data_IF_804997884678
#
_entry.id   IF_804997884678
#
_cell.length_a   1.000
_cell.length_b   1.000
_cell.length_c   1.000
_cell.angle_alpha   90.00
_cell.angle_beta   90.00
_cell.angle_gamma   90.00
#
_symmetry.space_group_name_H-M   'P 1'
#
loop_
_entity.id
_entity.type
_entity.pdbx_description
1 polymer ?
#
# COMPACT_ATOMS: atom_id res chain seq x y z
N UNK A 1 70.44 -13.24 -20.78
CA UNK A 1 69.66 -12.00 -20.17
C UNK A 1 68.02 -13.06 -20.34
N UNK A 2 67.79 -13.42 -19.03
CA UNK A 2 66.57 -13.96 -19.25
C UNK A 2 65.07 -13.24 -18.98
N UNK A 3 63.83 -12.60 -19.64
CA UNK A 3 62.56 -11.84 -19.17
C UNK A 3 61.97 -12.48 -18.06
N UNK A 4 62.04 -11.49 -16.42
CA UNK A 4 61.13 -11.81 -15.64
C UNK A 4 59.62 -11.52 -15.82
N UNK A 5 59.01 -12.77 -15.98
CA UNK A 5 57.24 -12.45 -15.81
C UNK A 5 56.88 -11.48 -14.70
N UNK A 6 56.54 -11.03 -14.49
CA UNK A 6 55.47 -10.17 -13.65
C UNK A 6 53.99 -10.47 -13.64
N UNK A 7 53.89 -11.54 -12.67
CA UNK A 7 52.27 -12.20 -12.66
C UNK A 7 51.75 -10.95 -11.48
N UNK A 8 50.61 -10.26 -12.47
CA UNK A 8 49.19 -9.15 -11.89
C UNK A 8 48.17 -10.06 -10.69
N UNK A 9 48.66 -10.00 -10.14
CA UNK A 9 47.33 -10.92 -9.15
C UNK A 9 46.40 -9.41 -8.81
N UNK A 10 45.51 -9.85 -9.64
CA UNK A 10 44.19 -8.98 -9.46
C UNK A 10 43.25 -9.13 -7.53
N UNK A 11 43.35 -8.66 -6.96
CA UNK A 11 42.30 -8.81 -5.80
C UNK A 11 41.01 -8.16 -5.99
N UNK A 12 40.57 -9.44 -6.40
CA UNK A 12 38.90 -8.96 -6.70
C UNK A 12 38.55 -8.68 -4.48
N UNK A 13 38.60 -7.42 -4.64
CA UNK A 13 38.04 -7.13 -3.35
C UNK A 13 35.97 -7.09 -3.03
N UNK A 14 35.48 -7.70 -2.75
CA UNK A 14 33.91 -8.50 -2.72
C UNK A 14 34.00 -7.37 -1.49
N UNK A 15 33.42 -6.53 -1.84
CA UNK A 15 32.51 -5.60 -1.05
C UNK A 15 31.35 -6.86 -0.86
N UNK A 16 30.81 -7.28 0.26
CA UNK A 16 29.66 -7.97 0.82
C UNK A 16 28.68 -6.49 1.62
N UNK A 17 27.84 -5.95 0.24
CA UNK A 17 26.57 -4.97 0.56
C UNK A 17 25.93 -6.17 1.58
N UNK A 18 25.90 -5.62 2.57
CA UNK A 18 24.73 -6.06 3.86
C UNK A 18 23.48 -5.39 3.49
N UNK A 19 22.76 -6.22 2.26
CA UNK A 19 21.48 -5.64 2.21
C UNK A 19 20.95 -5.72 3.68
N UNK A 20 20.08 -4.78 4.06
CA UNK A 20 19.43 -4.84 5.43
C UNK A 20 18.32 -5.37 4.95
N UNK A 21 18.16 -6.35 5.45
CA UNK A 21 17.22 -7.41 5.88
C UNK A 21 15.46 -6.54 5.33
N UNK A 22 14.82 -6.88 4.60
CA UNK A 22 13.44 -6.23 4.52
C UNK A 22 12.63 -6.75 5.65
N UNK A 23 11.89 -5.58 6.30
CA UNK A 23 10.74 -6.10 7.32
C UNK A 23 10.15 -7.44 6.95
N UNK A 24 10.07 -8.28 7.83
CA UNK A 24 9.17 -9.64 7.62
C UNK A 24 7.39 -9.80 7.37
N UNK A 25 7.05 -8.17 6.48
CA UNK A 25 6.33 -7.95 6.81
C UNK A 25 5.30 -8.85 4.91
N UNK A 26 6.27 -9.28 4.20
CA UNK A 26 6.01 -9.01 2.66
C UNK A 26 5.67 -10.61 2.48
N UNK A 27 5.95 -11.61 3.28
CA UNK A 27 5.68 -13.46 3.57
C UNK A 27 4.20 -13.68 4.08
N UNK A 28 3.44 -12.80 3.98
CA UNK A 28 1.92 -13.62 4.63
C UNK A 28 0.90 -13.62 3.37
N UNK A 29 1.22 -13.17 2.33
CA UNK A 29 0.79 -13.09 1.03
C UNK A 29 -0.48 -14.04 0.54
N UNK A 30 -0.30 -15.45 1.51
CA UNK A 30 -0.78 -17.03 1.43
C UNK A 30 -2.28 -17.06 0.88
N UNK A 31 -2.91 -16.88 -0.25
CA UNK A 31 -4.18 -17.63 -0.52
C UNK A 31 -5.60 -17.17 0.37
N UNK A 32 -5.99 -16.32 0.62
CA UNK A 32 -7.42 -16.40 1.25
C UNK A 32 -8.26 -16.67 0.12
N UNK A 33 -8.52 -18.36 -0.07
CA UNK A 33 -9.56 -18.33 -1.13
C UNK A 33 -10.88 -17.94 -0.82
N UNK A 34 -11.16 -16.94 -0.97
CA UNK A 34 -12.91 -16.15 -0.59
C UNK A 34 -13.68 -17.43 -1.92
N UNK A 35 -14.77 -17.98 -1.04
CA UNK A 35 -15.70 -19.03 -1.58
C UNK A 35 -16.37 -18.41 -3.14
N UNK A 36 -16.27 -17.97 -4.33
CA UNK A 36 -16.65 -17.51 -5.45
C UNK A 36 -18.25 -17.82 -4.89
N UNK A 37 -19.47 -17.21 -4.59
CA UNK A 37 -20.48 -17.12 -4.96
C UNK A 37 -20.95 -16.13 -6.35
N UNK A 38 -21.80 -16.78 -6.96
CA UNK A 38 -22.00 -15.86 -8.46
C UNK A 38 -22.60 -14.48 -8.05
N UNK A 39 -21.66 -13.94 -8.47
CA UNK A 39 -22.38 -12.60 -7.46
C UNK A 39 -22.88 -11.81 -8.94
N UNK A 40 -23.54 -10.93 -9.01
CA UNK A 40 -24.65 -10.37 -9.36
C UNK A 40 -24.26 -9.03 -10.52
N UNK A 41 -24.56 -8.57 -11.18
CA UNK A 41 -23.90 -7.89 -12.27
C UNK A 41 -23.58 -6.60 -11.43
N UNK A 42 -24.44 -5.75 -10.32
CA UNK A 42 -24.08 -4.85 -9.85
C UNK A 42 -23.18 -4.95 -8.41
N UNK A 43 -22.79 -6.42 -8.49
CA UNK A 43 -22.00 -7.07 -6.82
C UNK A 43 -20.25 -6.83 -7.81
N UNK A 44 -20.70 -7.33 -9.49
CA UNK A 44 -19.35 -6.88 -9.82
C UNK A 44 -18.80 -5.48 -10.47
N UNK A 45 -20.15 -4.79 -10.88
CA UNK A 45 -19.69 -3.23 -10.99
C UNK A 45 -19.43 -2.74 -9.88
N UNK A 46 -19.63 -3.31 -8.31
CA UNK A 46 -19.04 -2.28 -7.22
C UNK A 46 -17.62 -2.96 -7.09
N UNK A 47 -17.26 -4.07 -6.69
CA UNK A 47 -16.31 -4.88 -7.08
C UNK A 47 -15.02 -4.10 -7.98
N UNK A 48 -15.60 -3.74 -9.40
CA UNK A 48 -14.93 -3.08 -10.74
C UNK A 48 -14.13 -1.71 -10.03
N UNK A 49 -15.20 -0.66 -9.67
CA UNK A 49 -15.42 0.43 -9.01
C UNK A 49 -14.23 0.89 -8.10
N UNK A 50 -14.68 -0.07 -6.81
CA UNK A 50 -13.69 -0.34 -6.09
C UNK A 50 -12.06 -0.83 -6.29
N UNK A 51 -12.12 -1.85 -6.95
CA UNK A 51 -10.65 -1.50 -7.61
C UNK A 51 -10.41 -0.90 -8.39
N UNK A 52 -11.18 0.10 -8.86
CA UNK A 52 -10.40 1.78 -9.58
C UNK A 52 -10.15 2.25 -8.62
N UNK A 53 -10.40 2.54 -7.87
CA UNK A 53 -10.20 3.91 -6.90
C UNK A 53 -9.37 3.12 -5.78
N UNK A 54 -9.16 2.39 -5.50
CA UNK A 54 -8.11 1.28 -4.68
C UNK A 54 -6.72 1.70 -5.79
N UNK A 55 -6.87 1.32 -6.65
CA UNK A 55 -5.42 1.46 -7.88
C UNK A 55 -4.92 2.98 -8.01
N UNK A 56 -6.23 3.72 -7.83
CA UNK A 56 -6.19 4.77 -8.24
C UNK A 56 -5.83 5.75 -6.91
N UNK A 57 -5.94 4.95 -5.96
CA UNK A 57 -5.08 5.72 -4.67
C UNK A 57 -3.53 5.39 -4.50
N UNK A 58 -3.02 3.71 -4.99
CA UNK A 58 -1.36 3.41 -5.28
C UNK A 58 -0.87 4.49 -6.20
N UNK A 59 -1.28 4.73 -7.43
CA UNK A 59 -1.23 5.46 -8.51
C UNK A 59 -0.77 6.87 -7.94
N UNK A 60 -1.62 7.54 -7.16
CA UNK A 60 -1.64 9.06 -6.62
C UNK A 60 -0.36 8.94 -5.33
N UNK A 61 -0.34 8.04 -4.48
CA UNK A 61 0.74 7.82 -3.74
C UNK A 61 1.98 7.82 -4.35
N UNK A 62 2.50 6.84 -5.58
CA UNK A 62 3.72 6.33 -6.02
C UNK A 62 3.90 7.87 -6.93
N UNK A 63 2.89 8.90 -7.25
CA UNK A 63 3.53 9.96 -7.99
C UNK A 63 4.20 10.81 -6.47
N UNK A 64 3.08 11.45 -5.75
CA UNK A 64 3.94 12.05 -4.47
C UNK A 64 5.29 11.53 -4.17
N UNK A 65 5.14 10.22 -3.97
CA UNK A 65 6.90 9.65 -3.66
C UNK A 65 8.18 10.03 -4.85
N UNK A 66 7.48 9.69 -6.05
CA UNK A 66 8.41 10.44 -7.13
C UNK A 66 8.43 11.53 -7.30
N UNK A 67 7.56 12.41 -7.31
CA UNK A 67 7.84 14.23 -7.55
C UNK A 67 8.42 14.66 -6.37
N UNK A 68 8.20 14.22 -5.10
CA UNK A 68 9.10 14.29 -3.80
C UNK A 68 10.66 13.83 -3.50
N UNK A 69 10.86 12.83 -3.92
CA UNK A 69 12.53 12.11 -4.25
C UNK A 69 13.11 13.33 -5.59
N UNK A 70 12.25 13.37 -6.43
CA UNK A 70 12.98 14.41 -7.28
C UNK A 70 12.93 16.10 -6.75
N UNK A 71 12.15 16.21 -6.23
CA UNK A 71 12.42 17.65 -5.86
C UNK A 71 11.25 18.65 -5.97
N UNK A 72 10.70 18.01 -7.16
CA UNK A 72 9.61 18.77 -7.65
C UNK A 72 8.31 19.04 -6.83
N UNK A 73 8.59 20.02 -5.84
CA UNK A 73 7.36 20.37 -4.82
C UNK A 73 6.10 21.11 -5.23
N UNK A 74 5.67 21.58 -6.44
CA UNK A 74 4.78 21.91 -7.40
C UNK A 74 3.87 20.64 -7.90
N UNK A 75 4.63 19.44 -8.79
CA UNK A 75 3.98 18.22 -8.69
C UNK A 75 3.65 17.70 -7.79
N UNK A 76 4.37 17.46 -7.11
CA UNK A 76 4.10 16.56 -5.54
C UNK A 76 3.07 17.18 -4.37
N UNK A 77 2.76 18.60 -4.76
CA UNK A 77 1.59 19.23 -3.79
C UNK A 77 0.23 18.79 -4.84
N UNK A 78 0.23 19.20 -6.05
CA UNK A 78 -0.88 18.26 -6.82
C UNK A 78 -1.22 17.18 -6.55
N UNK A 79 -0.25 16.09 -6.93
CA UNK A 79 -0.17 14.53 -6.94
C UNK A 79 -0.96 14.64 -4.94
N UNK A 80 -0.61 15.49 -4.24
CA UNK A 80 -0.67 14.89 -3.34
C UNK A 80 -2.84 15.55 -2.38
N UNK A 81 -3.12 16.57 -3.26
CA UNK A 81 -4.40 16.59 -3.56
C UNK A 81 -5.34 15.86 -4.22
N UNK A 82 -4.67 15.30 -5.20
CA UNK A 82 -4.82 14.00 -5.82
C UNK A 82 -5.67 12.37 -4.62
N UNK A 83 -4.60 12.59 -4.18
CA UNK A 83 -4.47 11.48 -2.93
C UNK A 83 -5.64 11.70 -1.73
N UNK A 84 -5.71 12.93 -1.49
CA UNK A 84 -7.33 13.23 -0.75
C UNK A 84 -8.36 13.71 -1.09
N UNK A 85 -8.40 13.72 -2.49
CA UNK A 85 -9.66 13.41 -3.36
C UNK A 85 -10.10 11.94 -3.69
N UNK A 86 -9.33 11.19 -3.58
CA UNK A 86 -9.19 9.70 -3.60
C UNK A 86 -9.73 8.93 -2.81
N UNK A 87 -9.16 9.16 -1.46
CA UNK A 87 -9.08 9.22 -0.43
C UNK A 87 -10.39 9.58 0.51
N UNK A 88 -10.87 10.98 0.30
CA UNK A 88 -12.50 10.80 -0.23
C UNK A 88 -13.63 9.96 -0.82
N UNK A 89 -13.21 9.95 -1.83
CA UNK A 89 -13.78 8.74 -3.22
C UNK A 89 -14.16 7.30 -2.50
N UNK A 90 -12.78 7.10 -1.68
CA UNK A 90 -13.08 5.46 -1.24
C UNK A 90 -13.64 5.32 -0.19
N UNK A 91 -13.89 6.66 0.60
CA UNK A 91 -14.80 6.96 2.17
C UNK A 91 -15.55 6.78 1.50
N UNK A 92 -16.20 7.22 0.46
CA UNK A 92 -17.70 8.20 0.14
C UNK A 92 -18.02 6.26 -0.54
N UNK A 93 -17.56 5.65 -1.27
CA UNK A 93 -17.98 4.32 -1.93
C UNK A 93 -18.65 3.57 -1.23
N UNK A 94 -18.63 3.48 0.63
CA UNK A 94 -18.95 3.08 1.82
C UNK A 94 -20.37 3.84 1.92
N UNK A 95 -20.35 4.85 1.57
CA UNK A 95 -21.36 5.86 2.57
C UNK A 95 -23.22 4.97 2.24
N UNK A 96 -23.37 4.98 0.96
CA UNK A 96 -25.02 4.61 0.51
C UNK A 96 -24.66 2.82 1.57
N UNK A 97 -23.59 2.03 2.12
CA UNK A 97 -23.83 1.16 2.91
C UNK A 97 -23.78 1.78 4.55
N UNK A 98 -23.08 2.28 4.97
CA UNK A 98 -22.70 2.45 5.94
C UNK A 98 -23.57 3.80 6.55
N UNK A 99 -24.13 4.66 5.87
CA UNK A 99 -24.16 6.03 6.37
C UNK A 99 -22.68 6.85 6.56
N UNK A 100 -23.53 8.48 6.49
CA UNK A 100 -22.33 9.52 6.78
C UNK A 100 -21.03 9.41 7.14
N UNK A 101 -21.70 9.58 8.77
CA UNK A 101 -21.22 9.41 9.71
C UNK A 101 -19.48 8.07 9.98
N UNK A 102 -20.14 6.91 9.08
CA UNK A 102 -18.86 5.89 8.70
C UNK A 102 -18.45 6.30 7.48
N UNK A 103 -18.77 7.19 6.65
CA UNK A 103 -17.85 7.62 6.11
C UNK A 103 -16.61 8.45 5.87
N UNK A 104 -17.29 9.60 7.05
CA UNK A 104 -16.51 10.20 7.08
C UNK A 104 -15.76 9.73 8.53
N UNK A 105 -16.11 9.21 9.09
CA UNK A 105 -14.42 7.88 9.85
C UNK A 105 -13.94 7.32 9.34
N UNK A 106 -14.13 6.60 8.53
CA UNK A 106 -13.58 6.05 7.24
C UNK A 106 -12.61 6.90 6.60
N UNK A 107 -12.82 8.25 6.14
CA UNK A 107 -11.82 9.21 5.47
C UNK A 107 -10.88 9.68 6.40
N UNK A 108 -11.10 10.07 7.65
CA UNK A 108 -10.26 10.59 8.74
C UNK A 108 -9.15 9.33 8.88
N UNK A 109 -9.59 8.21 9.24
CA UNK A 109 -8.58 6.93 9.14
C UNK A 109 -7.75 6.24 7.81
N UNK A 110 -8.23 6.94 6.70
CA UNK A 110 -7.56 7.02 5.27
C UNK A 110 -6.30 8.02 5.40
N UNK A 111 -6.67 9.31 6.00
CA UNK A 111 -5.99 10.67 6.02
C UNK A 111 -4.81 10.45 6.88
N UNK A 112 -5.01 9.76 8.26
CA UNK A 112 -4.02 9.20 8.76
C UNK A 112 -3.08 8.29 8.58
N UNK A 113 -3.47 7.40 7.38
CA UNK A 113 -2.81 6.31 6.49
C UNK A 113 -1.72 6.99 5.96
N UNK A 114 -2.06 7.71 5.35
CA UNK A 114 -1.37 8.74 4.39
C UNK A 114 -0.76 9.55 4.98
N UNK A 115 -1.25 10.52 6.12
CA UNK A 115 0.12 10.87 6.51
C UNK A 115 0.99 10.18 7.33
N UNK A 116 0.72 9.11 7.54
CA UNK A 116 2.52 7.69 8.49
C UNK A 116 3.03 7.40 7.00
N UNK A 117 2.22 7.22 5.63
CA UNK A 117 3.17 6.95 4.45
C UNK A 117 4.36 8.15 4.36
N UNK A 118 3.49 9.87 4.40
CA UNK A 118 4.33 10.60 3.99
C UNK A 118 5.52 10.58 4.68
N UNK A 119 5.18 10.72 6.07
CA UNK A 119 6.22 10.92 7.11
C UNK A 119 7.21 10.02 6.79
N UNK A 120 6.89 8.49 6.59
CA UNK A 120 8.22 7.65 6.10
C UNK A 120 9.10 7.94 4.69
N UNK A 121 8.34 8.65 3.87
CA UNK A 121 8.63 9.51 3.20
C UNK A 121 9.80 10.58 3.08
N UNK A 122 9.28 11.20 3.89
CA UNK A 122 9.92 12.81 4.40
C UNK A 122 11.02 11.70 5.43
N UNK A 123 11.21 10.87 6.17
CA UNK A 123 12.28 10.47 7.11
C UNK A 123 13.45 9.57 5.62
N UNK A 124 12.92 9.18 4.97
CA UNK A 124 13.42 8.36 3.83
C UNK A 124 14.00 9.02 3.04
N UNK A 125 13.40 10.60 2.72
CA UNK A 125 14.43 11.52 1.35
C UNK A 125 15.73 12.04 2.90
N UNK A 126 15.76 12.22 4.18
CA UNK A 126 16.31 13.10 4.99
C UNK A 126 17.32 11.91 5.23
N UNK A 127 17.09 10.49 5.22
CA UNK A 127 18.42 9.50 5.41
C UNK A 127 18.20 9.28 7.51
N UNK A 128 16.70 9.43 7.63
CA UNK A 128 16.67 9.14 9.33
C UNK A 128 16.14 8.12 9.68
N UNK A 129 16.82 7.23 10.30
CA UNK A 129 16.12 5.63 10.15
C UNK A 129 15.35 6.29 11.87
N UNK A 130 15.05 6.61 12.59
CA UNK A 130 14.47 7.04 13.78
C UNK A 130 13.04 7.58 13.38
N UNK A 131 13.29 8.08 12.71
CA UNK A 131 11.96 8.71 12.06
C UNK A 131 11.18 7.90 11.41
N UNK A 132 12.14 7.11 10.59
CA UNK A 132 11.42 6.06 9.38
C UNK A 132 10.54 4.80 10.75
N UNK A 133 11.44 4.38 11.63
CA UNK A 133 10.79 3.58 12.75
C UNK A 133 9.55 4.26 13.41
N UNK A 134 9.69 5.42 13.76
CA UNK A 134 8.62 5.71 14.36
C UNK A 134 6.96 6.11 13.46
N UNK A 135 7.74 6.61 11.94
CA UNK A 135 6.73 5.96 10.78
C UNK A 135 6.09 5.00 10.77
N UNK A 136 6.73 4.16 11.02
CA UNK A 136 6.44 2.53 10.66
C UNK A 136 5.68 2.40 11.93
N UNK A 137 5.75 2.39 12.64
CA UNK A 137 5.23 2.68 13.97
C UNK A 137 3.82 2.77 13.87
N UNK A 138 3.96 4.17 13.25
CA UNK A 138 1.97 5.19 12.63
C UNK A 138 1.70 4.63 11.96
N UNK A 139 2.29 4.00 10.66
CA UNK A 139 1.44 3.44 9.56
C UNK A 139 0.73 2.03 9.99
N UNK A 140 1.11 1.11 10.67
CA UNK A 140 1.01 -0.01 11.64
C UNK A 140 -0.23 0.14 12.05
N UNK A 141 -0.14 0.93 13.02
CA UNK A 141 -0.68 0.98 14.09
C UNK A 141 -2.24 1.90 13.24
N UNK A 142 -1.54 2.79 12.04
CA UNK A 142 -3.10 3.08 11.57
C UNK A 142 -3.94 1.93 10.79
N UNK A 143 -2.73 0.85 10.12
CA UNK A 143 -4.01 -0.17 9.69
C UNK A 143 -4.44 -0.48 10.36
N UNK A 144 -4.05 -1.27 11.79
CA UNK A 144 -4.91 -2.26 12.76
C UNK A 144 -5.93 -1.00 13.50
N UNK A 145 -5.98 -0.01 12.96
CA UNK A 145 -7.51 0.75 13.61
C UNK A 145 -8.55 0.68 12.42
N UNK A 146 -8.21 0.78 10.93
CA UNK A 146 -8.62 0.37 9.97
C UNK A 146 -9.48 -0.68 10.20
N UNK A 147 -8.68 -2.07 10.38
CA UNK A 147 -8.98 -3.26 9.97
C UNK A 147 -9.85 -3.08 11.22
N UNK A 148 -10.00 -3.09 12.53
CA UNK A 148 -11.24 -2.53 13.47
C UNK A 148 -12.43 -2.02 13.13
N UNK A 149 -12.36 -0.78 12.53
CA UNK A 149 -13.37 -0.22 12.14
C UNK A 149 -13.82 -1.05 11.22
N UNK A 150 -13.46 -1.35 10.28
CA UNK A 150 -14.06 -2.02 8.86
C UNK A 150 -14.55 -3.49 9.54
N UNK A 151 -14.04 -4.36 10.25
CA UNK A 151 -14.30 -5.60 10.83
C UNK A 151 -15.47 -5.43 11.47
N UNK A 152 -15.53 -4.26 12.43
CA UNK A 152 -16.66 -4.00 13.63
C UNK A 152 -17.80 -3.36 12.35
N UNK A 153 -18.17 -3.40 11.21
CA UNK A 153 -18.98 -2.64 10.55
C UNK A 153 -19.10 -3.56 9.68
N UNK A 154 -18.59 -4.90 9.86
CA UNK A 154 -19.22 -5.62 8.20
C UNK A 154 -18.93 -7.41 8.85
N UNK A 155 -19.70 -7.93 9.64
CA UNK A 155 -19.05 -9.22 9.87
C UNK A 155 -18.94 -10.31 9.33
N UNK A 156 -18.88 -9.91 7.74
CA UNK A 156 -17.74 -10.78 6.65
C UNK A 156 -16.81 -10.76 6.59
N UNK A 157 -15.84 -9.66 7.54
CA UNK A 157 -14.68 -8.77 6.96
C UNK A 157 -13.98 -9.13 8.50
N UNK A 158 -12.91 -10.52 8.64
CA UNK A 158 -12.72 -11.06 9.78
C UNK A 158 -11.74 -10.21 10.28
N UNK A 159 -11.27 -9.84 11.83
CA UNK A 159 -10.32 -8.93 11.67
C UNK A 159 -8.66 -9.13 10.97
N UNK A 160 -8.37 -10.41 11.82
CA UNK A 160 -7.19 -10.94 11.61
C UNK A 160 -6.51 -10.98 9.55
N UNK A 161 -7.53 -11.10 9.34
CA UNK A 161 -7.35 -11.48 7.83
C UNK A 161 -7.23 -9.92 6.93
N UNK A 162 -8.01 -9.42 7.49
CA UNK A 162 -8.18 -7.46 6.97
C UNK A 162 -7.25 -6.88 7.24
N UNK A 163 -7.10 -7.19 8.63
CA UNK A 163 -5.37 -6.66 9.23
C UNK A 163 -4.15 -7.39 8.91
N UNK A 164 -4.11 -8.19 8.38
CA UNK A 164 -3.06 -8.68 7.70
C UNK A 164 -2.96 -8.30 6.08
N UNK A 165 -3.67 -8.23 5.50
CA UNK A 165 -4.17 -7.42 4.09
C UNK A 165 -3.64 -5.93 4.06
N UNK A 166 -3.73 -4.82 5.65
CA UNK A 166 -3.53 -3.76 5.33
C UNK A 166 -2.45 -3.25 5.73
N UNK A 167 -1.61 -4.37 6.62
CA UNK A 167 -0.50 -4.73 7.13
C UNK A 167 0.66 -4.74 5.82
N UNK A 168 0.33 -5.99 4.89
CA UNK A 168 0.97 -6.04 3.94
C UNK A 168 0.73 -4.94 2.81
N UNK A 169 0.06 -4.27 2.64
CA UNK A 169 -0.19 -3.01 1.75
C UNK A 169 0.52 -1.55 2.50
N UNK A 170 0.71 -1.27 3.53
CA UNK A 170 1.92 -0.55 4.15
C UNK A 170 2.94 -0.89 3.51
N UNK A 171 3.17 -2.20 3.67
CA UNK A 171 4.21 -2.97 3.46
C UNK A 171 5.56 -2.61 2.32
N UNK A 172 4.09 -2.52 1.09
CA UNK A 172 4.29 -2.44 -0.32
C UNK A 172 4.78 -0.55 -0.57
N UNK A 173 3.79 0.01 0.07
CA UNK A 173 4.09 1.36 0.13
C UNK A 173 5.72 1.84 0.82
N UNK A 174 5.93 0.82 1.76
CA UNK A 174 7.49 1.59 2.19
C UNK A 174 8.64 0.82 1.29
N UNK A 175 8.30 -0.23 1.03
CA UNK A 175 9.18 -1.14 -0.01
C UNK A 175 9.53 0.07 -1.66
N UNK A 176 8.13 0.53 -2.27
CA UNK A 176 8.16 1.01 -2.80
C UNK A 176 9.33 2.31 -2.68
N UNK A 177 9.13 3.07 -1.59
CA UNK A 177 9.33 4.42 -1.56
C UNK A 177 11.32 3.79 -1.32
N UNK A 178 11.51 2.63 -0.84
CA UNK A 178 13.26 2.50 -0.57
C UNK A 178 13.77 2.62 -1.68
N UNK A 179 13.37 1.55 -2.73
CA UNK A 179 13.71 1.23 -3.93
C UNK A 179 13.34 2.27 -4.99
N UNK A 180 12.38 3.50 -4.78
CA UNK A 180 12.73 4.59 -5.46
C UNK A 180 14.00 5.53 -5.05
N UNK A 181 13.55 5.47 -3.87
CA UNK A 181 15.34 6.25 -3.45
C UNK A 181 16.73 5.60 -3.72
N UNK A 182 16.30 4.48 -3.53
CA UNK A 182 17.64 3.58 -4.17
C UNK A 182 17.96 3.44 -5.28
N UNK A 183 17.10 4.17 -6.13
CA UNK A 183 17.10 3.74 -7.89
C UNK A 183 17.18 2.86 -8.13
N UNK A 184 16.22 2.17 -7.68
CA UNK A 184 16.04 0.58 -7.86
C UNK A 184 14.48 0.24 -8.55
N UNK A 185 14.99 0.88 -10.03
CA UNK A 185 13.48 0.89 -10.86
C UNK A 185 13.16 -0.35 -11.08
N UNK A 186 14.10 -1.19 -11.03
CA UNK A 186 13.34 -2.69 -12.53
C UNK A 186 12.80 -3.51 -11.02
N UNK A 187 12.99 -3.14 -9.76
CA UNK A 187 12.80 -3.89 -8.23
C UNK A 187 11.54 -2.92 -8.15
N UNK A 188 11.32 -1.96 -8.10
CA UNK A 188 9.96 -0.85 -7.96
C UNK A 188 9.21 -1.80 -9.21
N UNK A 189 8.83 -1.06 -10.24
CA UNK A 189 8.52 -1.84 -11.03
C UNK A 189 7.55 -3.66 -10.76
N UNK A 190 8.41 -4.40 -9.95
CA UNK A 190 8.01 -5.38 -10.25
C UNK A 190 7.08 -5.28 -8.88
N UNK A 191 7.61 -4.35 -7.26
CA UNK A 191 6.91 -4.10 -6.48
C UNK A 191 5.30 -3.61 -6.24
N UNK A 192 5.74 -2.54 -7.68
CA UNK A 192 3.89 -2.02 -8.22
C UNK A 192 3.07 -2.75 -8.87
N UNK A 193 3.45 -3.68 -9.46
CA UNK A 193 2.48 -5.04 -9.86
C UNK A 193 1.87 -6.26 -9.05
N UNK A 194 2.87 -6.51 -7.90
CA UNK A 194 2.45 -6.69 -6.62
C UNK A 194 1.64 -6.25 -6.20
N UNK A 195 1.90 -5.09 -5.74
CA UNK A 195 0.88 -3.93 -4.98
C UNK A 195 -0.43 -3.78 -5.40
N UNK A 196 -0.38 -3.83 -7.12
CA UNK A 196 -1.85 -3.67 -7.50
C UNK A 196 -2.59 -4.80 -7.35
N UNK A 197 -1.73 -6.15 -8.04
CA UNK A 197 -2.44 -7.38 -7.40
C UNK A 197 -3.14 -7.31 -6.17
N UNK A 198 -2.51 -7.37 -5.31
CA UNK A 198 -2.55 -6.77 -3.93
C UNK A 198 -4.11 -5.94 -3.39
N UNK A 199 -3.99 -4.53 -4.52
CA UNK A 199 -5.14 -3.82 -4.15
C UNK A 199 -6.40 -4.81 -4.63
N UNK A 200 -6.31 -5.77 -5.45
CA UNK A 200 -7.45 -6.27 -5.95
C UNK A 200 -7.69 -6.74 -5.27
N UNK A 201 -7.29 -7.89 -4.44
CA UNK A 201 -7.45 -8.55 -3.45
C UNK A 201 -8.29 -7.78 -2.39
N UNK A 202 -8.08 -7.09 -1.83
CA UNK A 202 -8.70 -5.58 -0.86
C UNK A 202 -9.73 -5.42 -1.24
N UNK A 203 -10.05 -4.86 -2.84
CA UNK A 203 -11.25 -4.46 -3.25
C UNK A 203 -12.54 -5.28 -3.26
N UNK A 204 -11.89 -6.88 -3.83
CA UNK A 204 -12.89 -7.95 -3.77
C UNK A 204 -13.35 -8.29 -2.59
N UNK A 205 -12.50 -8.04 -1.33
CA UNK A 205 -12.48 -8.69 -0.29
C UNK A 205 -14.24 -7.90 0.68
N UNK A 206 -14.15 -5.90 0.45
CA UNK A 206 -14.74 -5.45 0.39
C UNK A 206 -15.97 -5.62 -0.26
N UNK A 207 -15.92 -5.48 -1.00
CA UNK A 207 -17.16 -5.62 -2.40
C UNK A 207 -17.71 -6.89 -2.03
N UNK A 208 -17.10 -8.32 -1.58
CA UNK A 208 -18.16 -9.31 -1.51
C UNK A 208 -18.47 -9.05 0.02
N UNK A 209 -17.82 -8.73 0.63
CA UNK A 209 -18.13 -8.41 2.17
C UNK A 209 -19.74 -7.39 2.11
N UNK A 210 -19.52 -6.52 1.92
CA UNK A 210 -20.68 -5.63 1.36
C UNK A 210 -21.91 -6.34 0.79
N UNK A 211 -21.58 -6.78 -0.23
CA UNK A 211 -22.74 -7.56 -0.80
C UNK A 211 -23.10 -8.69 0.03
N UNK A 212 -22.67 -9.40 0.54
CA UNK A 212 -23.28 -10.03 1.76
C UNK A 212 -23.80 -9.91 2.80
N UNK A 213 -23.50 -8.48 3.11
CA UNK A 213 -24.69 -8.28 4.28
C UNK A 213 -25.48 -7.11 3.47
N UNK A 214 -25.35 -6.77 2.94
CA UNK A 214 -26.53 -6.11 2.18
C UNK A 214 -27.15 -6.22 1.07
N UNK A 215 -27.76 -7.87 0.79
CA UNK A 215 -27.93 -8.66 -0.58
C UNK A 215 -29.36 -7.39 -1.18
N UNK A 216 -30.08 -7.05 -0.48
CA UNK A 216 -31.13 -6.23 -0.99
C UNK A 216 -30.61 -5.25 -2.06
N UNK A 217 -29.64 -4.52 -1.98
CA UNK A 217 -28.89 -3.51 -2.48
C UNK A 217 -28.18 -3.92 -3.62
N UNK A 218 -28.01 -5.52 -3.65
CA UNK A 218 -27.71 -6.17 -5.24
C UNK A 218 -28.67 -7.06 -5.74
N UNK A 219 -29.56 -7.01 -5.20
CA UNK A 219 -30.63 -7.96 -6.18
C UNK A 219 -30.51 -7.01 -7.69
#
# INVERSE_FOLDING_TARGET
>A
MKPVKQSLLAAAVLAAFLVPAAPAFAQHAEHVVIAQTTATAKATETGAALRDLWVGHIFWVRNVVVETLAGNKKAAAAAEKEVVANAKQIAGAIQPYYGKEASEKLFGLLAGHYGAAKQYLEATAEGSKAKQDAAVKNLTGNATEIAKFLSGANPNLPFDTLNGLLLAHGGHHLLEIQQLRAKQYAEEAQTWEAMKKHMYVIADALAGAIAKQFPAKFS
#
